data_IF_185493235430
#
_entry.id   IF_185493235430
#
_cell.length_a   1.000
_cell.length_b   1.000
_cell.length_c   1.000
_cell.angle_alpha   90.00
_cell.angle_beta   90.00
_cell.angle_gamma   90.00
#
_symmetry.space_group_name_H-M   'P 1'
#
loop_
_entity.id
_entity.type
_entity.pdbx_description
1 polymer ?
#
# COMPACT_ATOMS: atom_id res chain seq x y z
N UNK A 1 4.43 0.20 -7.77
CA UNK A 1 3.69 -0.18 -6.55
C UNK A 1 2.11 0.59 -6.71
N UNK A 2 2.01 1.91 -6.84
CA UNK A 2 0.50 2.34 -7.06
C UNK A 2 -0.17 1.94 -8.43
N UNK A 3 0.85 1.66 -9.64
CA UNK A 3 -0.32 1.45 -10.79
C UNK A 3 -0.49 -0.05 -11.08
N UNK A 4 0.57 -0.66 -9.91
CA UNK A 4 0.26 -2.48 -9.82
C UNK A 4 -0.71 -3.11 -8.81
N UNK A 5 -0.98 -1.54 -8.09
CA UNK A 5 -2.98 -2.25 -7.10
C UNK A 5 -3.74 -1.57 -8.42
N UNK A 6 -3.48 -0.48 -8.80
CA UNK A 6 -4.95 -0.21 -9.20
C UNK A 6 -4.88 -1.30 -10.30
N UNK A 7 -3.86 -2.00 -11.28
CA UNK A 7 -4.04 -2.51 -12.15
C UNK A 7 -4.77 -4.02 -11.83
N UNK A 8 -4.48 -4.52 -10.57
CA UNK A 8 -5.06 -5.68 -9.80
C UNK A 8 -6.50 -5.23 -9.74
N UNK A 9 -6.38 -4.27 -8.60
CA UNK A 9 -7.75 -3.87 -8.29
C UNK A 9 -8.55 -2.68 -7.96
N UNK A 10 -8.38 -1.81 -8.98
CA UNK A 10 -9.08 -0.51 -9.45
C UNK A 10 -10.11 -0.49 -9.10
N UNK A 11 -11.18 -1.59 -9.86
CA UNK A 11 -12.76 -1.70 -10.03
C UNK A 11 -13.15 -1.64 -8.06
N UNK A 12 -12.41 -1.92 -7.70
CA UNK A 12 -12.67 -2.13 -5.75
C UNK A 12 -12.59 -0.71 -4.91
N UNK A 13 -11.32 -0.15 -5.66
CA UNK A 13 -10.73 1.16 -5.43
C UNK A 13 -11.51 2.26 -5.63
N UNK A 14 -12.15 3.22 -4.59
CA UNK A 14 -12.96 4.88 -4.69
C UNK A 14 -11.84 5.29 -5.15
N UNK A 15 -10.34 5.32 -4.66
CA UNK A 15 -9.35 6.51 -4.78
C UNK A 15 -8.15 5.88 -4.42
N UNK A 16 -6.68 5.89 -4.62
CA UNK A 16 -5.55 5.93 -4.63
C UNK A 16 -4.88 7.17 -4.11
N UNK A 17 -4.14 7.40 -3.17
CA UNK A 17 -3.61 8.72 -2.47
C UNK A 17 -2.33 8.58 -2.63
N UNK A 18 -1.53 9.43 -2.85
CA UNK A 18 -0.03 9.15 -2.42
C UNK A 18 0.45 10.40 -1.64
N UNK A 19 0.54 10.52 -0.26
CA UNK A 19 0.87 11.12 0.56
C UNK A 19 2.46 11.18 0.73
N UNK A 20 2.85 12.57 0.68
CA UNK A 20 4.75 12.65 0.57
C UNK A 20 4.85 12.64 1.97
N UNK A 21 5.67 12.28 2.88
CA UNK A 21 6.17 11.89 3.73
C UNK A 21 7.92 12.40 4.11
N UNK A 22 8.02 12.62 5.37
CA UNK A 22 9.67 12.47 5.71
C UNK A 22 10.30 11.61 6.18
N UNK A 23 11.48 11.79 6.57
CA UNK A 23 11.99 10.62 8.02
C UNK A 23 11.97 9.00 7.30
N UNK A 24 12.17 8.90 6.25
CA UNK A 24 12.32 7.77 5.39
C UNK A 24 11.06 6.42 5.88
N UNK A 25 9.94 7.19 5.72
CA UNK A 25 8.44 6.68 6.29
C UNK A 25 8.10 6.10 5.13
N UNK A 26 7.80 4.68 5.24
CA UNK A 26 6.77 4.32 4.28
C UNK A 26 5.56 3.23 4.87
N UNK A 27 4.24 3.84 5.01
CA UNK A 27 3.07 3.03 5.54
C UNK A 27 2.34 2.91 4.11
N UNK A 28 1.57 1.59 4.02
CA UNK A 28 0.75 1.26 3.27
C UNK A 28 -1.20 1.13 4.31
N UNK A 29 -1.98 1.93 3.64
CA UNK A 29 -3.71 1.87 4.42
C UNK A 29 -4.13 1.66 3.54
N UNK A 30 -5.74 0.86 3.77
CA UNK A 30 -6.67 0.69 3.45
C UNK A 30 -7.82 1.45 4.23
N UNK A 31 -8.40 2.60 4.13
CA UNK A 31 -8.79 3.30 4.81
C UNK A 31 -8.06 4.08 6.05
N UNK A 32 -8.57 3.75 7.01
CA UNK A 32 -7.79 3.66 8.32
C UNK A 32 -7.10 2.70 8.93
N UNK A 33 -6.84 1.54 8.17
CA UNK A 33 -6.32 0.31 8.42
C UNK A 33 -4.77 0.47 7.67
N UNK A 34 -3.97 0.17 9.08
CA UNK A 34 -2.55 -0.07 8.06
C UNK A 34 -2.36 -1.58 8.10
N UNK A 35 -1.75 -1.56 6.46
CA UNK A 35 -1.76 -3.10 6.23
C UNK A 35 0.10 -3.14 6.03
N UNK A 36 0.64 -2.33 6.09
CA UNK A 36 2.13 -2.70 5.48
C UNK A 36 2.71 -1.29 6.61
N UNK A 37 3.54 -1.15 7.14
CA UNK A 37 4.65 -0.57 7.20
C UNK A 37 6.53 -0.69 7.64
N UNK A 38 7.11 -0.01 6.87
CA UNK A 38 8.46 -0.65 7.09
C UNK A 38 9.62 -0.08 8.26
N UNK A 39 8.35 0.76 9.12
CA UNK A 39 9.54 0.83 10.58
C UNK A 39 9.06 -0.70 11.40
N UNK A 40 7.84 -1.23 10.96
CA UNK A 40 7.44 -2.58 11.58
C UNK A 40 8.79 -3.39 10.95
N UNK A 41 8.79 -3.69 9.32
CA UNK A 41 9.33 -4.53 9.00
C UNK A 41 10.93 -4.83 8.82
N UNK A 42 11.33 -3.50 8.71
CA UNK A 42 12.76 -2.95 8.41
C UNK A 42 13.22 -2.79 7.11
N UNK A 43 12.04 -3.00 6.21
CA UNK A 43 12.14 -3.05 4.42
C UNK A 43 10.73 -2.30 3.61
N UNK A 44 11.18 -2.15 2.42
CA UNK A 44 10.11 -1.87 1.82
C UNK A 44 9.79 -3.36 1.01
N UNK A 45 7.83 -3.52 0.49
CA UNK A 45 7.56 -4.62 0.55
C UNK A 45 8.18 -4.82 -1.29
N UNK A 46 8.62 -6.01 -1.10
CA UNK A 46 8.52 -7.17 -2.04
C UNK A 46 7.93 -6.51 -3.53
N UNK A 47 8.24 -7.09 -4.60
CA UNK A 47 7.48 -6.92 -5.96
C UNK A 47 6.26 -8.02 -5.60
N UNK A 48 5.04 -7.40 -5.94
CA UNK A 48 3.51 -7.71 -5.57
C UNK A 48 3.05 -7.82 -4.27
N UNK A 49 3.92 -7.96 -3.27
CA UNK A 49 3.58 -7.74 -1.77
C UNK A 49 2.52 -6.61 -1.62
N UNK A 50 2.98 -5.65 -2.00
CA UNK A 50 1.78 -4.75 -1.10
C UNK A 50 0.08 -4.70 -1.66
N UNK A 51 0.81 -5.21 -3.02
CA UNK A 51 -1.09 -5.65 -4.21
C UNK A 51 -1.45 -6.80 -3.57
N UNK A 52 -0.78 -7.82 -3.37
CA UNK A 52 -1.68 -8.99 -2.58
C UNK A 52 -1.92 -8.42 -1.23
N UNK A 53 -1.56 -7.60 -0.21
CA UNK A 53 -2.06 -7.42 1.01
C UNK A 53 -3.03 -6.66 0.61
N UNK A 54 -3.23 -5.16 0.15
CA UNK A 54 -4.60 -4.49 -0.65
C UNK A 54 -5.82 -5.47 -1.01
N UNK A 55 -5.52 -6.51 -2.06
CA UNK A 55 -6.48 -7.17 -2.39
C UNK A 55 -6.88 -7.99 -1.49
N UNK A 56 -6.79 -7.89 -0.09
CA UNK A 56 -7.07 -9.22 1.16
C UNK A 56 -7.54 -7.79 2.05
N UNK A 57 -7.31 -6.84 1.99
CA UNK A 57 -8.20 -5.33 2.61
C UNK A 57 -9.51 -4.99 2.05
N UNK A 58 -9.24 -5.10 0.66
CA UNK A 58 -10.28 -4.28 0.27
C UNK A 58 -11.40 -5.49 -1.01
#
# INVERSE_FOLDING_TARGET
MAAEILAGHGERIAALTIVPSSGGRFVVLVGDREIFNKKATGRFPQPGEAARLVGQAV
#
